data_IF_909481259419
#
_entry.id   IF_909481259419
#
_cell.length_a   1.000
_cell.length_b   1.000
_cell.length_c   1.000
_cell.angle_alpha   90.00
_cell.angle_beta   90.00
_cell.angle_gamma   90.00
#
_symmetry.space_group_name_H-M   'P 1'
#
loop_
_entity.id
_entity.type
_entity.pdbx_description
1 polymer ?
#
# COMPACT_ATOMS: atom_id res chain seq x y z
N UNK A 1 4.10 -22.28 -10.36
CA UNK A 1 4.63 -22.56 -9.95
C UNK A 1 5.91 -20.81 -9.57
N UNK A 2 5.85 -20.19 -9.07
CA UNK A 2 6.70 -18.95 -9.13
C UNK A 2 7.93 -18.56 -10.06
N UNK A 3 8.35 -19.74 -10.34
CA UNK A 3 9.87 -20.15 -10.94
C UNK A 3 9.30 -19.73 -12.75
N UNK A 4 8.42 -20.15 -12.77
CA UNK A 4 7.57 -20.58 -14.17
C UNK A 4 6.48 -19.23 -14.41
N UNK A 5 6.49 -18.13 -13.52
CA UNK A 5 5.68 -16.77 -13.72
C UNK A 5 6.76 -15.85 -13.45
N UNK A 6 6.22 -15.00 -12.53
CA UNK A 6 7.30 -13.46 -12.44
C UNK A 6 8.66 -13.80 -12.42
N UNK A 7 9.05 -14.88 -12.16
CA UNK A 7 10.17 -15.38 -12.20
C UNK A 7 11.35 -15.48 -13.37
N UNK A 8 10.23 -15.96 -14.70
CA UNK A 8 10.78 -15.39 -16.34
C UNK A 8 11.25 -14.01 -16.31
N UNK A 9 10.57 -12.71 -15.93
CA UNK A 9 10.99 -11.78 -15.93
C UNK A 9 11.92 -11.07 -15.22
N UNK A 10 11.57 -11.21 -13.88
CA UNK A 10 12.79 -10.82 -12.85
C UNK A 10 13.38 -11.83 -11.91
N UNK A 11 14.74 -11.12 -11.63
CA UNK A 11 15.15 -12.66 -10.51
C UNK A 11 14.58 -12.58 -9.12
N UNK A 12 14.43 -13.93 -8.47
CA UNK A 12 14.01 -13.64 -6.90
C UNK A 12 15.10 -14.68 -6.22
N UNK A 13 15.12 -14.18 -5.32
CA UNK A 13 16.19 -14.46 -4.95
C UNK A 13 15.94 -14.79 -3.29
N UNK A 14 16.67 -15.59 -2.44
CA UNK A 14 16.79 -15.65 -1.39
C UNK A 14 17.42 -16.90 -0.63
N UNK A 15 17.52 -17.45 0.46
CA UNK A 15 18.67 -18.29 1.15
C UNK A 15 18.16 -19.77 0.57
N UNK A 16 19.71 -19.84 -0.41
CA UNK A 16 19.45 -21.37 -0.77
C UNK A 16 21.29 -21.92 -0.96
N UNK A 17 20.77 -23.35 -1.80
CA UNK A 17 21.90 -24.12 -1.77
C UNK A 17 22.17 -24.82 -3.39
N UNK A 18 23.51 -25.03 -3.72
CA UNK A 18 23.39 -25.57 -5.07
C UNK A 18 23.46 -24.84 -5.99
N UNK A 19 23.36 -23.47 -5.90
CA UNK A 19 23.23 -22.41 -7.20
C UNK A 19 24.64 -21.88 -7.67
N UNK A 20 24.77 -21.39 -8.50
CA UNK A 20 26.47 -20.90 -8.74
C UNK A 20 25.97 -19.44 -9.36
N UNK A 21 26.66 -18.68 -8.62
CA UNK A 21 26.67 -16.72 -8.97
C UNK A 21 26.66 -16.80 -10.12
N UNK A 22 26.54 -15.27 -10.62
CA UNK A 22 27.39 -15.36 -11.76
C UNK A 22 28.69 -14.77 -12.03
N UNK A 23 29.12 -14.95 -13.37
CA UNK A 23 29.16 -15.36 -14.47
C UNK A 23 27.86 -16.29 -15.21
N UNK A 24 27.89 -17.42 -15.07
CA UNK A 24 27.16 -18.76 -15.15
C UNK A 24 25.80 -19.22 -14.54
N UNK A 25 25.37 -18.13 -13.58
CA UNK A 25 24.26 -18.19 -13.24
C UNK A 25 23.23 -19.20 -12.90
N UNK A 26 23.06 -20.53 -11.99
CA UNK A 26 22.29 -21.68 -11.96
C UNK A 26 21.72 -21.49 -10.76
N UNK A 27 20.20 -21.53 -10.63
CA UNK A 27 19.26 -21.57 -9.25
C UNK A 27 19.53 -22.45 -8.73
N UNK A 28 19.37 -22.17 -7.37
CA UNK A 28 19.19 -22.82 -6.27
C UNK A 28 18.40 -24.26 -6.51
N UNK A 29 18.73 -25.29 -5.43
CA UNK A 29 18.09 -26.14 -5.24
C UNK A 29 16.24 -26.22 -5.26
N UNK A 30 16.07 -24.85 -4.66
CA UNK A 30 14.42 -24.43 -4.50
C UNK A 30 14.33 -23.51 -5.13
N UNK A 31 15.15 -23.12 -6.08
CA UNK A 31 14.39 -22.48 -7.47
C UNK A 31 14.92 -20.95 -7.84
N UNK A 32 15.91 -20.40 -5.75
CA UNK A 32 15.71 -19.16 -6.09
C UNK A 32 16.96 -19.00 -7.41
N UNK A 33 17.22 -17.42 -7.94
CA UNK A 33 18.61 -17.16 -8.24
C UNK A 33 19.45 -16.77 -7.34
N UNK A 34 20.67 -17.57 -7.71
CA UNK A 34 21.84 -17.81 -6.86
C UNK A 34 22.25 -15.97 -6.63
N UNK A 35 23.05 -15.59 -5.81
CA UNK A 35 23.58 -14.05 -5.53
C UNK A 35 24.36 -14.38 -4.19
N UNK A 36 25.21 -13.33 -4.08
CA UNK A 36 26.68 -13.65 -3.00
C UNK A 36 25.97 -13.47 -1.58
N UNK A 37 24.66 -13.03 -1.74
CA UNK A 37 24.16 -12.49 -0.12
C UNK A 37 22.81 -13.19 -0.06
N UNK A 38 22.75 -13.88 -0.86
CA UNK A 38 21.16 -14.38 -0.92
C UNK A 38 19.83 -13.95 0.12
N UNK A 39 20.01 -12.42 -0.14
CA UNK A 39 19.12 -11.88 0.70
C UNK A 39 17.70 -12.13 -0.20
N UNK A 40 16.41 -12.09 0.88
CA UNK A 40 15.22 -12.38 0.30
C UNK A 40 14.59 -11.10 -1.17
N UNK A 41 14.12 -11.19 -2.26
CA UNK A 41 13.79 -10.33 -2.92
C UNK A 41 11.91 -10.73 -2.71
N UNK A 42 11.52 -11.60 -2.22
CA UNK A 42 9.85 -11.71 -2.18
C UNK A 42 9.48 -12.04 -0.96
N UNK A 43 8.06 -11.30 -0.62
CA UNK A 43 7.89 -11.86 0.33
C UNK A 43 6.32 -11.72 0.85
N UNK A 44 5.67 -12.02 1.53
CA UNK A 44 4.02 -12.18 1.88
C UNK A 44 4.23 -11.90 3.27
N UNK A 45 2.76 -11.01 3.50
CA UNK A 45 2.71 -10.97 5.06
C UNK A 45 1.95 -11.60 5.99
N UNK A 46 2.53 -11.87 6.94
CA UNK A 46 2.34 -12.31 8.15
C UNK A 46 1.80 -11.16 9.44
N UNK A 47 0.20 -10.96 9.34
CA UNK A 47 -1.12 -10.53 9.77
C UNK A 47 -0.87 -10.51 11.65
N UNK A 48 -0.39 -11.74 11.70
CA UNK A 48 -0.19 -12.70 13.22
C UNK A 48 1.11 -12.31 13.65
N UNK A 49 2.03 -12.05 12.68
CA UNK A 49 3.74 -12.24 13.34
C UNK A 49 3.60 -10.73 14.17
N UNK A 50 4.62 -10.88 14.83
CA UNK A 50 5.60 -10.19 15.89
C UNK A 50 5.58 -8.50 14.50
N UNK A 51 5.54 -7.28 15.57
CA UNK A 51 5.73 -6.70 14.73
C UNK A 51 6.69 -5.69 13.68
N UNK A 52 7.74 -7.08 13.99
CA UNK A 52 9.38 -6.86 13.26
C UNK A 52 9.47 -8.20 11.99
N UNK A 53 8.70 -9.21 12.36
CA UNK A 53 8.52 -9.92 11.19
C UNK A 53 7.79 -10.25 11.14
N UNK A 54 6.41 -9.29 10.54
CA UNK A 54 5.46 -9.61 10.05
C UNK A 54 5.81 -10.01 8.46
N UNK A 55 6.99 -9.50 7.50
CA UNK A 55 7.25 -9.66 6.58
C UNK A 55 7.73 -10.94 6.21
N UNK A 56 7.24 -11.68 5.95
CA UNK A 56 7.80 -13.35 5.30
C UNK A 56 8.56 -13.33 4.04
N UNK A 57 9.61 -14.11 4.06
CA UNK A 57 10.30 -14.54 2.11
C UNK A 57 9.73 -15.43 2.38
N UNK A 58 9.28 -15.74 1.36
CA UNK A 58 9.01 -17.01 0.30
C UNK A 58 9.87 -17.92 0.74
N UNK A 59 9.49 -19.25 0.91
CA UNK A 59 10.87 -20.77 1.40
C UNK A 59 11.12 -20.91 -0.36
N UNK A 60 10.84 -20.91 -1.12
CA UNK A 60 11.33 -21.11 -2.61
C UNK A 60 10.41 -20.85 -4.06
N UNK A 61 10.81 -21.30 -4.74
CA UNK A 61 9.89 -20.84 -6.29
C UNK A 61 9.82 -21.97 -7.11
N UNK A 62 10.03 -22.82 -6.81
CA UNK A 62 9.66 -24.22 -7.73
C UNK A 62 9.34 -25.18 -7.35
N UNK A 63 8.26 -24.87 -5.94
CA UNK A 63 7.36 -25.89 -5.25
C UNK A 63 6.30 -24.93 -4.93
N UNK A 64 6.36 -23.46 -4.98
CA UNK A 64 5.54 -22.72 -4.85
C UNK A 64 5.04 -21.91 -5.67
N UNK A 65 3.21 -21.76 -5.47
CA UNK A 65 2.49 -21.48 -6.71
C UNK A 65 1.93 -20.04 -6.09
N UNK A 66 1.66 -19.10 -6.65
CA UNK A 66 1.07 -17.72 -6.55
C UNK A 66 -0.64 -18.05 -6.39
N UNK A 67 -0.93 -17.83 -5.47
CA UNK A 67 -2.26 -18.21 -4.78
C UNK A 67 -3.46 -16.83 -5.28
N UNK A 68 -4.53 -16.91 -5.79
CA UNK A 68 -5.10 -15.56 -6.13
C UNK A 68 -5.58 -15.03 -4.57
N UNK A 69 -5.87 -14.24 -4.44
CA UNK A 69 -6.54 -13.49 -3.13
C UNK A 69 -4.75 -13.10 -1.92
N UNK A 70 -4.01 -13.61 -2.52
CA UNK A 70 -2.52 -13.81 -1.69
C UNK A 70 -1.94 -12.34 -2.31
N UNK A 71 -1.56 -11.21 -1.20
CA UNK A 71 -0.58 -10.59 -1.51
C UNK A 71 0.84 -10.42 -1.43
N UNK A 72 1.52 -10.17 -2.38
CA UNK A 72 3.02 -10.30 -2.34
C UNK A 72 3.84 -8.88 -2.41
N UNK A 73 5.04 -9.12 -1.81
CA UNK A 73 6.02 -7.67 -1.87
C UNK A 73 6.93 -8.02 -2.68
N UNK A 74 7.73 -7.93 -3.71
CA UNK A 74 8.97 -8.37 -4.74
C UNK A 74 9.06 -6.67 -5.11
N UNK A 75 11.06 -7.00 -4.77
CA UNK A 75 12.00 -6.45 -4.82
C UNK A 75 12.38 -6.51 -6.28
N UNK A 76 11.71 -5.76 -7.63
CA UNK A 76 12.53 -5.31 -8.72
C UNK A 76 13.41 -5.07 -8.55
N UNK A 77 14.37 -5.17 -9.48
CA UNK A 77 15.97 -4.62 -9.90
C UNK A 77 15.92 -4.42 -11.43
N UNK A 78 14.78 -5.24 -12.52
CA UNK A 78 15.22 -4.88 -13.36
C UNK A 78 14.96 -5.78 -14.42
N UNK A 79 14.89 -6.39 -16.02
CA UNK A 79 14.58 -7.30 -16.61
C UNK A 79 16.20 -7.97 -16.82
N UNK A 80 15.36 -9.43 -16.17
CA UNK A 80 16.20 -10.63 -16.59
C UNK A 80 16.71 -10.93 -17.39
N UNK A 81 15.70 -10.36 -18.67
CA UNK A 81 15.96 -11.31 -19.90
C UNK A 81 17.15 -10.31 -21.22
N UNK A 82 17.90 -9.22 -20.16
CA UNK A 82 18.76 -8.56 -20.52
C UNK A 82 20.38 -9.57 -20.58
N UNK A 83 21.21 -9.03 -21.09
CA UNK A 83 22.32 -9.81 -22.02
C UNK A 83 22.92 -10.07 -20.02
N UNK A 84 23.29 -11.44 -20.83
CA UNK A 84 24.11 -12.35 -19.91
C UNK A 84 22.90 -12.81 -18.30
N UNK A 85 21.67 -13.39 -18.82
CA UNK A 85 20.99 -13.58 -17.99
C UNK A 85 20.65 -12.35 -16.73
N UNK A 86 20.90 -10.98 -17.42
CA UNK A 86 20.34 -10.04 -16.30
C UNK A 86 22.00 -10.56 -14.60
N UNK A 87 22.41 -10.37 -14.94
CA UNK A 87 23.96 -10.89 -14.12
C UNK A 87 24.53 -9.33 -13.26
N UNK A 88 23.89 -8.15 -14.39
CA UNK A 88 24.98 -7.05 -13.42
C UNK A 88 23.45 -6.83 -12.83
N UNK A 89 22.76 -7.39 -12.75
CA UNK A 89 21.29 -7.02 -11.00
C UNK A 89 21.40 -7.66 -10.19
N UNK A 90 22.76 -8.98 -10.11
CA UNK A 90 22.88 -10.15 -9.58
C UNK A 90 24.38 -9.64 -8.64
N UNK A 91 25.30 -8.84 -8.79
CA UNK A 91 26.74 -8.23 -9.08
C UNK A 91 27.26 -8.09 -7.67
N UNK A 92 25.93 -7.25 -6.81
CA UNK A 92 25.66 -6.60 -5.46
C UNK A 92 25.69 -5.00 -5.94
N UNK A 93 26.42 -4.74 -7.26
CA UNK A 93 26.51 -3.07 -7.21
C UNK A 93 24.97 -2.42 -7.39
N UNK A 94 25.45 -1.29 -6.35
CA UNK A 94 23.24 -0.42 -6.83
C UNK A 94 23.35 0.24 -8.40
N UNK A 95 22.44 -0.67 -9.09
CA UNK A 95 22.23 -0.48 -10.35
C UNK A 95 20.87 -0.01 -10.27
N UNK A 96 20.59 1.24 -11.13
CA UNK A 96 18.89 1.88 -11.13
C UNK A 96 18.29 0.64 -12.00
N UNK A 97 17.05 0.76 -11.19
CA UNK A 97 16.15 -0.57 -11.49
C UNK A 97 15.76 0.19 -12.94
N UNK A 98 15.64 -1.49 -13.95
CA UNK A 98 15.26 -1.53 -15.64
C UNK A 98 13.69 -1.52 -15.37
N UNK A 99 13.01 -0.78 -16.79
CA UNK A 99 11.41 -1.09 -16.80
C UNK A 99 11.36 -3.16 -16.60
N UNK A 100 10.42 -3.45 -16.30
CA UNK A 100 9.92 -4.59 -16.72
C UNK A 100 8.20 -4.61 -16.81
N UNK A 101 8.07 -5.57 -17.77
CA UNK A 101 6.82 -6.29 -17.81
C UNK A 101 6.13 -7.59 -17.10
N UNK A 102 5.95 -7.60 -15.89
CA UNK A 102 5.73 -8.72 -15.38
C UNK A 102 4.28 -9.79 -15.42
N UNK A 103 4.95 -10.86 -16.48
CA UNK A 103 3.44 -12.02 -16.39
C UNK A 103 3.31 -12.77 -15.36
N UNK A 104 2.39 -13.59 -14.93
CA UNK A 104 2.39 -14.48 -14.19
C UNK A 104 1.29 -15.66 -15.64
N UNK A 105 1.54 -17.05 -15.09
CA UNK A 105 1.37 -18.18 -15.55
C UNK A 105 0.72 -19.07 -14.18
N UNK A 106 -0.98 -20.18 -14.70
CA UNK A 106 -1.25 -20.61 -13.12
C UNK A 106 -2.64 -20.62 -13.10
N UNK A 107 -3.40 -20.40 -12.02
CA UNK A 107 -4.56 -20.40 -11.75
C UNK A 107 -4.93 -19.41 -12.08
N UNK A 108 -5.95 -18.84 -12.43
CA UNK A 108 -6.34 -17.53 -12.51
C UNK A 108 -7.57 -17.55 -11.52
N UNK A 109 -7.79 -16.31 -10.58
CA UNK A 109 -8.67 -16.86 -9.89
C UNK A 109 -9.82 -16.18 -10.39
N UNK A 110 -11.12 -17.28 -10.68
CA UNK A 110 -12.36 -17.40 -10.98
C UNK A 110 -13.43 -17.37 -9.82
N UNK A 111 -14.94 -17.53 -10.38
CA UNK A 111 -16.01 -16.84 -9.43
C UNK A 111 -15.37 -16.52 -8.21
N UNK A 112 -16.29 -16.89 -6.87
CA UNK A 112 -15.62 -16.08 -5.78
C UNK A 112 -14.79 -16.75 -4.85
N UNK A 113 -13.49 -16.20 -4.85
CA UNK A 113 -12.74 -15.87 -3.72
C UNK A 113 -12.47 -15.78 -2.63
N UNK A 114 -12.57 -16.55 -1.85
CA UNK A 114 -12.08 -16.81 -0.38
C UNK A 114 -10.97 -16.61 -0.18
N UNK A 115 -10.67 -15.38 1.09
CA UNK A 115 -9.38 -14.87 1.47
C UNK A 115 -9.15 -15.30 3.57
N UNK A 116 -8.59 -15.77 3.89
CA UNK A 116 -8.30 -15.67 5.28
C UNK A 116 -7.10 -14.50 5.81
N UNK A 117 -8.31 -13.75 6.70
CA UNK A 117 -7.71 -12.49 7.30
C UNK A 117 -7.91 -12.20 8.54
N UNK A 118 -6.74 -12.41 9.46
CA UNK A 118 -6.45 -11.79 10.69
C UNK A 118 -6.51 -10.91 11.48
N UNK A 119 -6.98 -10.83 12.65
CA UNK A 119 -6.95 -9.24 13.15
C UNK A 119 -5.64 -8.21 12.40
N UNK A 120 -6.14 -7.03 12.59
CA UNK A 120 -5.27 -6.09 12.12
C UNK A 120 -4.77 -5.99 10.33
N UNK A 121 -3.56 -5.48 10.15
CA UNK A 121 -3.39 -5.28 8.65
C UNK A 121 -3.22 -6.20 8.12
N UNK A 122 -4.02 -6.52 6.94
CA UNK A 122 -3.44 -8.12 5.78
C UNK A 122 -3.55 -8.01 4.84
N UNK A 123 -2.15 -8.45 3.66
CA UNK A 123 -1.68 -7.91 2.38
C UNK A 123 -2.65 -8.98 1.66
N UNK A 124 -3.37 -8.42 0.75
CA UNK A 124 -4.38 -9.23 0.01
C UNK A 124 -4.00 -8.81 -1.94
N UNK A 125 -4.07 -9.22 -2.29
CA UNK A 125 -3.97 -9.68 -3.84
C UNK A 125 -5.59 -9.22 -4.46
N UNK A 126 -5.61 -8.33 -5.56
CA UNK A 126 -6.48 -8.89 -6.71
C UNK A 126 -6.34 -10.15 -7.66
N UNK A 127 -7.35 -10.90 -7.18
CA UNK A 127 -7.40 -12.17 -7.87
C UNK A 127 -7.48 -11.91 -8.95
N UNK A 128 -8.27 -11.34 -9.52
CA UNK A 128 -8.77 -11.53 -10.91
C UNK A 128 -7.69 -10.81 -12.02
N UNK A 129 -7.59 -11.58 -13.55
CA UNK A 129 -7.30 -10.22 -14.20
C UNK A 129 -8.11 -9.37 -15.03
N UNK A 130 -8.43 -8.79 -14.03
CA UNK A 130 -9.79 -7.22 -14.01
C UNK A 130 -9.40 -6.49 -12.88
N UNK A 131 -9.71 -5.38 -13.06
CA UNK A 131 -9.59 -4.50 -12.17
C UNK A 131 -10.96 -4.25 -11.05
N UNK A 132 -10.48 -4.56 -9.53
CA UNK A 132 -11.80 -4.40 -8.77
C UNK A 132 -12.53 -3.45 -8.48
N UNK A 133 -13.68 -3.13 -8.69
CA UNK A 133 -14.45 -1.51 -7.55
C UNK A 133 -14.41 -2.11 -6.28
N UNK A 134 -13.30 -1.28 -5.42
CA UNK A 134 -13.40 -1.55 -4.20
C UNK A 134 -14.60 -0.61 -3.80
N UNK A 135 -14.80 0.68 -3.96
CA UNK A 135 -15.91 1.16 -3.70
C UNK A 135 -17.91 0.82 -4.31
N UNK A 136 -17.77 -0.79 -4.41
CA UNK A 136 -18.52 -1.05 -5.01
C UNK A 136 -19.57 -1.68 -3.40
N UNK A 137 -20.78 -1.21 -3.40
CA UNK A 137 -21.27 -0.91 -2.28
C UNK A 137 -21.65 -2.41 -1.90
N UNK A 138 -21.57 -3.33 -2.25
CA UNK A 138 -22.01 -4.72 -1.95
C UNK A 138 -20.50 -4.99 -1.62
N UNK A 139 -19.31 -4.72 -2.06
CA UNK A 139 -17.83 -5.44 -1.49
C UNK A 139 -18.16 -4.26 0.16
N UNK A 140 -18.00 -3.07 0.13
CA UNK A 140 -18.00 -2.28 0.79
C UNK A 140 -18.86 -2.97 2.26
N UNK A 141 -20.40 -3.44 2.03
CA UNK A 141 -21.40 -4.36 3.06
C UNK A 141 -20.64 -5.21 3.22
N UNK A 142 -19.85 -6.29 2.48
CA UNK A 142 -19.11 -7.54 2.78
C UNK A 142 -18.05 -7.72 3.54
N UNK A 143 -17.40 -6.39 3.31
CA UNK A 143 -15.96 -5.86 4.26
C UNK A 143 -16.58 -5.56 5.45
N UNK A 144 -17.85 -4.57 5.58
CA UNK A 144 -18.19 -4.26 7.28
C UNK A 144 -18.30 -5.42 7.96
N UNK A 145 -19.50 -6.51 7.32
CA UNK A 145 -20.05 -7.77 7.96
C UNK A 145 -18.64 -8.78 8.44
N UNK A 146 -17.61 -8.61 8.01
CA UNK A 146 -16.26 -9.37 7.86
C UNK A 146 -15.80 -8.76 9.20
N UNK A 147 -16.16 -7.02 9.58
CA UNK A 147 -15.37 -6.42 10.81
C UNK A 147 -13.94 -5.54 10.18
N UNK A 148 -13.95 -5.74 8.46
CA UNK A 148 -13.08 -5.28 7.85
C UNK A 148 -13.40 -3.54 7.58
N UNK A 149 -12.31 -3.08 7.69
CA UNK A 149 -13.04 -1.00 7.12
C UNK A 149 -13.29 -1.49 5.71
N UNK A 150 -13.63 -0.11 5.49
CA UNK A 150 -14.23 0.26 4.36
C UNK A 150 -13.39 1.19 4.09
N UNK A 151 -11.52 0.69 4.24
CA UNK A 151 -10.21 1.30 3.55
C UNK A 151 -9.35 0.65 3.04
N UNK A 152 -8.75 1.41 2.40
CA UNK A 152 -7.07 -0.19 2.07
C UNK A 152 -5.75 1.01 2.21
N UNK A 153 -5.10 0.65 2.72
CA UNK A 153 -3.49 1.31 1.85
C UNK A 153 -2.93 0.65 1.18
N UNK A 154 -2.23 1.25 0.34
CA UNK A 154 -1.55 0.91 -0.99
C UNK A 154 0.27 1.25 -1.15
N UNK A 155 1.42 0.13 -1.26
CA UNK A 155 2.20 1.15 -1.33
C UNK A 155 2.14 1.72 -2.87
N UNK A 156 2.13 2.86 -3.19
CA UNK A 156 3.05 3.57 -3.69
C UNK A 156 4.55 3.67 -4.28
N UNK A 157 4.85 3.39 -4.92
CA UNK A 157 6.64 3.51 -5.34
C UNK A 157 6.75 4.83 -5.74
N UNK A 158 6.00 5.65 -6.05
CA UNK A 158 6.36 7.31 -6.55
C UNK A 158 6.57 7.81 -5.09
N UNK A 159 5.58 7.63 -3.94
CA UNK A 159 5.89 7.94 -2.42
C UNK A 159 7.35 7.65 -2.45
N UNK A 160 7.63 8.43 -0.93
CA UNK A 160 9.16 8.14 -0.22
C UNK A 160 9.15 6.77 0.11
N UNK A 161 10.22 5.75 0.63
CA UNK A 161 9.98 4.67 0.91
C UNK A 161 9.06 4.16 2.53
N UNK A 162 8.33 3.30 2.39
CA UNK A 162 7.64 3.01 3.52
C UNK A 162 6.73 3.85 3.57
N UNK A 163 6.02 4.69 2.68
CA UNK A 163 4.97 6.06 3.11
C UNK A 163 3.72 5.11 1.99
N UNK A 164 2.52 4.75 2.50
CA UNK A 164 1.44 4.17 2.16
C UNK A 164 -0.07 5.41 1.45
N UNK A 165 -0.36 5.29 0.49
CA UNK A 165 -1.35 5.75 0.19
C UNK A 165 -2.49 5.27 0.95
N UNK A 166 -3.25 6.22 1.40
CA UNK A 166 -4.65 5.63 2.23
C UNK A 166 -5.55 5.89 1.51
N UNK A 167 -6.59 5.04 1.34
CA UNK A 167 -8.42 5.69 -0.08
C UNK A 167 -9.26 4.96 1.11
N UNK A 168 -9.52 6.01 1.84
CA UNK A 168 -11.24 5.35 2.72
C UNK A 168 -12.28 5.77 2.40
N UNK A 169 -13.37 4.91 2.10
CA UNK A 169 -14.42 5.27 1.83
C UNK A 169 -16.10 4.78 2.86
N UNK A 170 -15.39 5.43 4.07
CA UNK A 170 -16.25 5.40 4.99
C UNK A 170 -17.17 6.27 5.02
N UNK A 171 -17.43 7.42 4.36
CA UNK A 171 -18.27 8.33 4.36
C UNK A 171 -18.63 8.57 2.96
N UNK A 172 -18.15 7.96 1.43
CA UNK A 172 -19.04 8.54 0.09
C UNK A 172 -17.99 6.82 -0.14
N UNK A 173 -18.87 6.29 -0.91
CA UNK A 173 -18.54 5.00 -2.11
C UNK A 173 -17.56 5.19 -3.00
N UNK A 174 -18.26 6.59 -3.82
CA UNK A 174 -18.23 7.12 -4.96
C UNK A 174 -16.94 7.91 -4.93
N UNK A 175 -17.01 8.69 -4.19
CA UNK A 175 -15.53 10.13 -3.75
C UNK A 175 -14.67 9.41 -2.48
N UNK A 176 -13.88 8.43 -2.33
CA UNK A 176 -13.00 8.16 -1.27
C UNK A 176 -12.00 9.46 -0.75
N UNK A 177 -11.59 9.42 0.69
CA UNK A 177 -10.80 10.18 0.93
C UNK A 177 -9.26 9.73 0.85
N UNK A 178 -8.54 10.46 0.30
CA UNK A 178 -7.21 9.68 -0.35
C UNK A 178 -6.08 10.66 0.11
N UNK A 179 -5.06 10.21 0.73
CA UNK A 179 -3.72 10.74 1.09
C UNK A 179 -2.90 10.70 0.26
N UNK A 180 -1.63 10.72 -0.46
CA UNK A 180 -0.69 11.40 -1.35
C UNK A 180 -1.13 10.30 -2.23
N UNK A 181 -1.55 10.41 -3.57
CA UNK A 181 -1.68 9.43 -4.29
C UNK A 181 -0.57 9.31 -5.79
N UNK A 182 0.66 10.06 -5.20
CA UNK A 182 2.11 9.96 -5.88
C UNK A 182 1.55 10.15 -7.64
N UNK A 183 0.72 10.64 -7.93
CA UNK A 183 0.03 10.26 -9.33
C UNK A 183 -0.50 9.23 -9.90
N UNK A 184 -1.16 7.98 -9.10
CA UNK A 184 -1.91 7.26 -9.27
C UNK A 184 -2.97 8.24 -9.58
N UNK A 185 -4.37 7.13 -10.37
CA UNK A 185 -5.75 7.88 -10.70
C UNK A 185 -6.80 6.70 -10.60
N UNK A 186 -7.68 7.21 -10.71
CA UNK A 186 -8.87 6.14 -10.10
C UNK A 186 -8.23 4.99 -9.11
N UNK A 187 -8.28 5.33 -8.24
CA UNK A 187 -8.26 5.19 -6.65
C UNK A 187 -9.22 4.34 -6.07
N UNK A 188 -10.49 4.46 -6.59
CA UNK A 188 -11.46 3.12 -6.40
C UNK A 188 -11.38 2.24 -6.66
N UNK A 189 -10.77 1.86 -7.84
CA UNK A 189 -10.80 0.46 -8.56
C UNK A 189 -9.01 0.13 -7.88
N UNK A 190 -8.89 -1.28 -7.65
CA UNK A 190 -7.42 -2.05 -7.79
C UNK A 190 -7.17 -2.44 -9.10
N UNK A 191 -6.31 -1.81 -9.52
CA UNK A 191 -5.94 -2.70 -10.60
C UNK A 191 -5.53 -4.25 -10.43
N UNK A 192 -5.69 -4.95 -11.91
CA UNK A 192 -5.21 -6.28 -12.08
C UNK A 192 -3.27 -6.06 -11.53
N UNK A 193 -3.38 -7.26 -10.59
CA UNK A 193 -1.80 -7.61 -9.94
C UNK A 193 -1.48 -6.60 -9.23
N UNK A 194 -2.34 -5.74 -8.44
CA UNK A 194 -1.96 -5.03 -7.31
C UNK A 194 -2.35 -5.51 -6.04
N UNK A 195 -1.35 -5.45 -5.36
CA UNK A 195 -1.67 -6.03 -3.50
C UNK A 195 -2.11 -4.58 -3.64
N UNK A 196 -2.60 -4.42 -1.98
CA UNK A 196 -2.99 -3.89 -0.55
C UNK A 196 -3.42 -4.37 0.29
N UNK A 197 -3.09 -3.62 1.14
CA UNK A 197 -3.49 -3.66 2.68
C UNK A 197 -5.23 -3.52 3.20
N UNK A 198 -5.35 -4.77 3.71
CA UNK A 198 -6.90 -4.24 4.50
C UNK A 198 -6.56 -4.11 5.99
N UNK A 199 -7.94 -3.59 6.88
CA UNK A 199 -7.82 -4.16 8.25
C UNK A 199 -8.28 -4.68 8.86
N UNK A 200 -8.68 -5.69 9.57
CA UNK A 200 -9.98 -6.23 10.37
C UNK A 200 -9.82 -6.01 11.79
N UNK A 201 -10.81 -4.85 11.93
CA UNK A 201 -11.03 -4.51 13.39
C UNK A 201 -10.77 -5.58 14.25
N UNK A 202 -11.78 -6.85 13.87
CA UNK A 202 -12.07 -7.53 14.93
C UNK A 202 -12.03 -9.21 14.19
N UNK A 203 -11.66 -10.11 15.35
CA UNK A 203 -11.73 -11.74 15.08
C UNK A 203 -10.67 -11.94 13.90
N UNK A 204 -11.03 -13.42 13.55
CA UNK A 204 -10.01 -13.88 12.52
C UNK A 204 -10.78 -15.13 11.68
N UNK A 205 -10.30 -15.42 10.77
CA UNK A 205 -10.27 -16.68 9.39
C UNK A 205 -11.08 -16.33 8.55
N UNK A 206 -11.44 -17.23 7.82
CA UNK A 206 -11.90 -16.89 6.27
C UNK A 206 -13.18 -16.34 6.40
N UNK A 207 -12.92 -15.21 5.28
CA UNK A 207 -14.12 -14.25 4.62
C UNK A 207 -14.41 -15.24 3.40
N UNK A 208 -15.30 -15.67 3.51
CA UNK A 208 -16.19 -16.50 2.53
C UNK A 208 -16.55 -15.27 1.55
N UNK A 209 -16.64 -15.64 0.18
CA UNK A 209 -16.61 -14.40 -1.01
C UNK A 209 -15.91 -13.31 -0.74
N UNK A 210 -14.76 -13.08 -0.54
CA UNK A 210 -14.10 -11.54 -0.32
C UNK A 210 -14.11 -10.99 -1.57
N UNK A 211 -14.04 -11.95 -2.54
CA UNK A 211 -14.16 -11.51 -4.01
C UNK A 211 -15.16 -11.77 -4.58
N UNK A 212 -15.80 -11.19 -4.96
CA UNK A 212 -16.83 -11.60 -6.53
C UNK A 212 -17.01 -11.79 -7.89
N UNK A 213 -17.52 -12.25 -8.77
CA UNK A 213 -17.06 -12.11 -10.17
C UNK A 213 -17.90 -10.57 -10.28
N UNK A 214 -19.09 -10.31 -9.25
CA UNK A 214 -19.68 -8.72 -9.55
C UNK A 214 -19.08 -7.30 -9.12
N UNK A 215 -17.72 -7.56 -8.72
CA UNK A 215 -16.70 -6.66 -8.06
C UNK A 215 -15.94 -6.04 -9.27
N UNK A 216 -16.01 -6.93 -10.34
CA UNK A 216 -14.88 -6.29 -11.41
C UNK A 216 -15.31 -4.99 -12.16
N UNK A 217 -14.51 -4.60 -12.50
CA UNK A 217 -14.69 -3.41 -13.05
C UNK A 217 -13.90 -3.36 -14.55
N UNK A 218 -14.58 -2.91 -15.74
CA UNK A 218 -13.96 -2.89 -17.14
C UNK A 218 -12.78 -1.54 -17.10
N UNK A 219 -13.14 -0.71 -16.13
CA UNK A 219 -12.04 0.28 -15.86
C UNK A 219 -10.83 0.28 -15.61
N UNK A 220 -9.80 0.77 -16.67
CA UNK A 220 -8.30 0.53 -16.38
C UNK A 220 -7.27 1.62 -15.19
N UNK A 221 -7.85 1.53 -14.24
CA UNK A 221 -6.88 1.96 -13.23
C UNK A 221 -5.41 2.03 -13.39
N UNK A 222 -4.89 3.51 -13.26
CA UNK A 222 -3.51 3.31 -12.85
C UNK A 222 -2.60 2.56 -11.85
N UNK A 223 -2.37 1.42 -11.97
CA UNK A 223 -1.84 0.48 -11.03
C UNK A 223 -0.88 1.52 -10.45
N UNK A 224 -0.83 0.78 -8.77
CA UNK A 224 0.32 1.50 -8.17
C UNK A 224 1.88 0.39 -8.06
N UNK A 225 2.12 0.59 -9.68
CA UNK A 225 3.21 0.02 -9.75
C UNK A 225 4.29 1.02 -9.99
N UNK A 226 5.61 1.13 -10.13
CA UNK A 226 6.63 2.15 -10.59
C UNK A 226 6.35 2.05 -11.84
N UNK A 227 5.72 3.55 -12.37
CA UNK A 227 5.74 3.84 -14.19
C UNK A 227 6.97 4.30 -14.36
N UNK A 228 7.48 4.82 -15.59
CA UNK A 228 8.32 5.14 -16.26
C UNK A 228 8.19 6.72 -16.88
N UNK A 229 6.96 7.56 -16.18
CA UNK A 229 6.69 9.12 -15.78
C UNK A 229 5.59 8.87 -14.22
N UNK A 230 6.03 9.49 -13.63
CA UNK A 230 5.33 9.95 -12.49
C UNK A 230 5.33 11.14 -12.08
N UNK A 231 3.98 11.51 -13.30
CA UNK A 231 3.34 12.42 -13.44
C UNK A 231 2.04 12.66 -12.16
N UNK A 232 2.86 13.28 -11.21
CA UNK A 232 2.22 14.05 -10.24
C UNK A 232 0.45 14.79 -10.67
N UNK A 233 -0.43 14.25 -11.41
CA UNK A 233 -1.72 14.91 -11.44
C UNK A 233 -2.37 14.79 -9.62
N UNK A 234 -2.18 15.36 -8.61
CA UNK A 234 -2.92 15.77 -7.49
C UNK A 234 -4.59 15.58 -8.00
N UNK A 235 -4.86 14.29 -8.15
CA UNK A 235 -6.63 14.20 -8.50
C UNK A 235 -7.53 14.94 -6.83
N UNK A 236 -7.80 16.14 -7.23
CA UNK A 236 -8.78 17.22 -6.96
C UNK A 236 -9.88 16.14 -6.29
N UNK A 237 -10.22 15.48 -5.01
CA UNK A 237 -11.49 14.97 -4.42
C UNK A 237 -12.21 15.97 -3.74
N UNK A 238 -13.43 15.86 -3.92
CA UNK A 238 -14.28 17.08 -3.08
C UNK A 238 -14.87 16.74 -1.40
N UNK A 239 -14.65 17.35 -0.55
CA UNK A 239 -14.87 16.47 1.02
C UNK A 239 -15.57 17.50 1.21
N UNK A 240 -15.89 17.70 2.51
CA UNK A 240 -17.39 18.90 3.01
C UNK A 240 -16.37 19.58 3.88
N UNK A 241 -15.02 19.67 4.04
CA UNK A 241 -14.08 20.37 5.21
C UNK A 241 -12.62 19.84 5.35
N UNK A 242 -11.91 19.99 5.10
CA UNK A 242 -10.49 19.20 5.11
C UNK A 242 -9.14 20.41 5.32
N UNK A 243 -8.38 19.78 5.88
CA UNK A 243 -6.81 20.04 6.38
C UNK A 243 -6.03 19.14 5.74
N UNK A 244 -5.13 19.92 4.75
CA UNK A 244 -3.98 18.83 4.29
C UNK A 244 -2.87 18.92 4.78
N UNK A 245 -1.76 17.98 5.56
CA UNK A 245 -0.56 18.19 5.99
C UNK A 245 -0.08 17.56 5.39
N UNK A 246 1.29 18.12 4.50
CA UNK A 246 2.63 17.41 4.10
C UNK A 246 3.48 17.64 4.68
N UNK A 247 4.60 16.62 4.43
CA UNK A 247 6.09 16.51 5.41
C UNK A 247 7.02 16.42 4.05
N UNK A 248 8.17 17.92 3.68
CA UNK A 248 9.30 17.60 2.87
C UNK A 248 10.22 18.16 3.25
N UNK A 249 11.29 17.47 2.27
CA UNK A 249 12.63 18.50 2.69
C UNK A 249 12.30 19.39 1.51
N UNK A 250 13.32 20.80 2.39
CA UNK A 250 13.33 21.85 1.63
C UNK A 250 14.16 21.84 -0.32
N UNK A 251 15.08 20.70 -0.38
CA UNK A 251 15.53 20.53 -1.63
C UNK A 251 14.75 19.41 -2.30
N UNK A 252 13.29 18.73 -2.00
CA UNK A 252 12.83 17.90 -2.65
C UNK A 252 11.40 18.58 -2.86
N UNK A 253 10.60 18.48 -3.90
CA UNK A 253 9.88 18.86 -4.96
C UNK A 253 8.54 17.60 -4.73
N UNK A 254 8.56 16.84 -3.78
CA UNK A 254 7.69 15.75 -3.30
C UNK A 254 7.37 15.79 -2.21
N UNK A 255 5.94 15.54 -1.78
CA UNK A 255 5.57 15.29 -0.63
C UNK A 255 6.07 13.59 0.12
N UNK A 256 7.00 13.77 0.99
CA UNK A 256 8.06 12.65 1.39
C UNK A 256 6.73 11.93 2.48
N UNK A 257 5.80 12.18 3.39
CA UNK A 257 4.74 11.86 3.69
C UNK A 257 3.70 12.97 3.97
N UNK A 258 2.07 12.35 4.47
CA UNK A 258 0.93 13.39 4.17
C UNK A 258 -0.17 12.45 4.90
N UNK A 259 -0.95 13.92 5.68
CA UNK A 259 -1.87 13.23 6.18
C UNK A 259 -3.56 14.04 5.99
N UNK A 260 -4.33 13.55 6.27
CA UNK A 260 -5.81 14.86 6.74
C UNK A 260 -6.28 14.22 7.37
N UNK A 261 -7.01 15.76 7.75
CA UNK A 261 -7.60 15.91 8.89
C UNK A 261 -9.31 16.53 8.31
N UNK A 262 -10.25 15.77 8.64
CA UNK A 262 -11.04 15.86 7.82
C UNK A 262 -12.51 16.13 9.01
N UNK A 263 -13.50 17.31 8.99
CA UNK A 263 -14.57 17.36 10.09
C UNK A 263 -15.83 16.72 9.32
N UNK A 264 -16.78 16.44 9.56
CA UNK A 264 -17.66 15.88 9.46
C UNK A 264 -19.27 15.78 10.82
N UNK A 265 -20.45 15.97 10.33
CA UNK A 265 -21.63 16.13 11.29
C UNK A 265 -21.83 15.01 11.14
N UNK A 266 -21.28 13.52 11.78
CA UNK A 266 -21.63 12.26 11.70
C UNK A 266 -21.35 11.78 13.26
N UNK A 267 -22.46 10.93 13.71
CA UNK A 267 -22.63 10.79 14.49
C UNK A 267 -21.32 9.76 15.71
N UNK A 268 -20.90 8.89 14.53
CA UNK A 268 -19.71 8.14 14.83
C UNK A 268 -18.26 8.99 14.50
N UNK A 269 -18.49 10.38 14.40
CA UNK A 269 -17.56 11.17 14.17
C UNK A 269 -16.89 11.87 16.33
N UNK A 270 -15.96 11.20 16.68
CA UNK A 270 -15.13 11.65 17.99
C UNK A 270 -13.46 12.84 17.42
N UNK A 271 -13.63 13.59 18.89
CA UNK A 271 -12.54 14.26 18.55
C UNK A 271 -11.47 13.52 19.26
N UNK A 272 -11.81 12.85 20.46
CA UNK A 272 -11.20 12.18 21.18
C UNK A 272 -10.12 11.20 21.23
N UNK A 273 -11.93 10.28 20.33
CA UNK A 273 -11.61 8.56 20.49
C UNK A 273 -11.77 8.44 18.77
N UNK A 274 -10.38 7.04 18.63
CA UNK A 274 -10.31 6.32 17.25
C UNK A 274 -11.75 5.80 16.55
N UNK A 275 -12.34 6.30 15.66
CA UNK A 275 -13.36 5.30 15.00
C UNK A 275 -13.15 5.01 13.71
N UNK A 276 -14.41 3.93 13.27
CA UNK A 276 -14.44 3.40 11.68
C UNK A 276 -14.20 4.31 10.75
N UNK A 277 -14.47 5.79 11.21
CA UNK A 277 -14.03 6.70 10.28
C UNK A 277 -12.46 7.45 10.10
N UNK A 278 -11.77 7.04 11.35
CA UNK A 278 -10.60 7.04 11.13
C UNK A 278 -9.54 6.22 10.24
N UNK A 279 -8.70 6.94 9.81
CA UNK A 279 -7.76 5.51 8.53
C UNK A 279 -6.34 5.59 9.67
N UNK A 280 -5.73 4.78 10.28
CA UNK A 280 -4.43 4.57 10.95
C UNK A 280 -3.36 4.73 9.62
N UNK A 281 -2.40 5.04 10.50
CA UNK A 281 -1.01 5.36 9.31
C UNK A 281 -0.51 3.83 9.42
N UNK A 282 0.16 3.50 8.32
CA UNK A 282 1.25 2.07 8.03
C UNK A 282 2.92 2.78 7.74
N UNK A 283 2.84 4.04 8.31
CA UNK A 283 4.00 4.60 7.63
C UNK A 283 5.09 3.70 8.25
N UNK A 284 5.94 3.37 7.90
CA UNK A 284 7.29 2.76 8.21
C UNK A 284 8.51 3.25 7.50
N UNK A 285 8.50 4.33 7.14
CA UNK A 285 9.35 5.07 5.92
C UNK A 285 9.98 5.43 7.30
N UNK A 286 11.68 6.52 6.60
CA UNK A 286 12.50 7.17 7.41
C UNK A 286 11.93 8.71 7.63
N UNK A 287 10.95 8.98 6.66
CA UNK A 287 9.80 10.03 7.14
C UNK A 287 8.07 9.62 7.33
N UNK A 288 7.84 10.38 8.04
CA UNK A 288 6.40 10.28 9.02
C UNK A 288 5.62 11.71 8.89
N UNK A 289 4.29 11.72 8.38
CA UNK A 289 3.97 12.93 9.15
C UNK A 289 2.73 12.07 9.36
N UNK A 290 2.23 12.23 10.45
CA UNK A 290 0.20 11.75 10.48
C UNK A 290 0.00 12.41 12.03
N UNK A 291 -1.54 12.86 12.17
CA UNK A 291 -1.99 13.44 13.18
C UNK A 291 -2.09 12.26 14.36
N UNK A 292 -2.19 12.61 15.19
CA UNK A 292 -2.51 12.30 16.67
C UNK A 292 -3.99 11.99 17.37
N UNK A 293 -4.57 10.92 17.89
CA UNK A 293 -5.70 10.35 18.00
C UNK A 293 -5.74 9.16 19.25
N UNK A 294 -5.80 9.43 20.42
CA UNK A 294 -6.02 8.16 21.14
C UNK A 294 -4.70 7.34 21.54
N UNK A 295 -3.32 8.54 21.29
CA UNK A 295 -2.29 7.71 21.04
C UNK A 295 -2.02 6.54 19.81
N UNK A 296 -2.61 7.18 18.78
CA UNK A 296 -2.95 6.37 17.66
C UNK A 296 -2.21 7.55 16.28
N UNK A 297 -1.28 6.57 15.20
CA UNK A 297 -0.90 7.77 14.53
C UNK A 297 -2.02 7.85 13.49
N UNK A 298 -2.57 8.58 12.87
CA UNK A 298 -3.42 8.34 11.87
C UNK A 298 -3.30 9.50 10.59
N UNK A 299 -3.63 8.59 9.55
CA UNK A 299 -2.75 8.95 8.14
C UNK A 299 -4.23 10.10 7.84
N UNK A 300 -5.27 9.74 8.00
CA UNK A 300 -6.90 10.60 7.65
C UNK A 300 -7.74 10.18 8.94
N UNK A 301 -7.83 11.54 9.89
CA UNK A 301 -8.12 12.08 11.01
C UNK A 301 -9.81 12.39 10.80
N UNK A 302 -10.61 11.80 10.72
CA UNK A 302 -12.17 12.37 11.39
C UNK A 302 -12.42 13.18 12.55
N UNK A 303 -12.64 14.34 12.54
CA UNK A 303 -13.22 15.05 13.77
C UNK A 303 -14.70 15.16 13.08
N UNK A 304 -15.35 15.71 14.63
CA UNK A 304 -17.07 16.04 14.81
C UNK A 304 -16.80 17.41 14.18
N UNK A 305 -17.87 17.87 13.56
CA UNK A 305 -18.10 19.50 13.23
C UNK A 305 -19.16 20.25 14.02
N UNK A 306 -19.77 19.25 15.13
CA UNK A 306 -20.16 19.96 16.51
C UNK A 306 -18.99 21.09 17.05
N UNK A 307 -19.97 22.29 17.19
CA UNK A 307 -18.88 23.36 17.39
C UNK A 307 -18.17 23.03 19.01
N UNK A 308 -17.06 23.29 18.35
CA UNK A 308 -15.92 22.96 19.60
C UNK A 308 -14.86 24.34 19.95
N UNK A 309 -15.07 25.13 20.45
CA UNK A 309 -14.60 26.52 20.93
C UNK A 309 -13.17 26.37 20.71
N UNK A 310 -12.42 26.21 19.54
CA UNK A 310 -10.79 25.40 19.54
C UNK A 310 -11.05 24.10 19.93
N UNK A 311 -9.48 23.44 19.28
CA UNK A 311 -9.55 22.16 18.90
C UNK A 311 -7.60 22.68 18.50
N UNK A 312 -7.49 21.24 19.15
CA UNK A 312 -6.18 20.57 19.33
C UNK A 312 -5.74 19.48 18.61
N UNK A 313 -4.81 19.55 17.66
CA UNK A 313 -4.89 18.28 16.94
C UNK A 313 -3.21 18.06 17.30
N UNK A 314 -2.72 17.11 18.12
CA UNK A 314 -1.02 16.77 18.15
C UNK A 314 -1.16 16.13 17.00
N UNK A 315 0.44 16.56 16.44
CA UNK A 315 1.27 15.70 14.94
C UNK A 315 2.21 14.59 15.61
N UNK A 316 2.16 14.05 14.94
CA UNK A 316 3.77 13.10 14.93
C UNK A 316 4.68 13.40 13.79
N UNK A 317 5.69 13.71 13.56
CA UNK A 317 6.50 14.07 12.75
C UNK A 317 7.64 13.37 13.36
N UNK A 318 8.25 12.80 11.96
CA UNK A 318 9.83 12.49 11.88
C UNK A 318 10.33 12.70 10.83
N UNK A 319 11.65 12.72 10.80
CA UNK A 319 12.71 13.09 10.11
C UNK A 319 14.15 12.63 10.46
N UNK A 320 14.43 11.60 9.59
CA UNK A 320 15.81 10.82 10.58
C UNK A 320 16.99 11.82 9.48
N UNK A 321 17.18 12.54 8.48
CA UNK A 321 18.20 12.68 7.22
C UNK A 321 18.53 14.32 8.15
N UNK A 322 19.47 14.76 8.43
CA UNK A 322 20.31 15.76 8.73
C UNK A 322 20.21 16.98 7.93
N UNK A 323 18.58 17.38 7.63
CA UNK A 323 18.57 18.40 6.62
C UNK A 323 17.10 19.41 7.13
N UNK A 324 17.07 20.55 6.53
CA UNK A 324 15.60 21.05 6.49
C UNK A 324 14.31 20.39 6.17
N UNK A 325 13.34 20.29 6.69
CA UNK A 325 12.42 19.89 6.82
C UNK A 325 10.78 21.28 6.88
N UNK A 326 10.50 20.66 5.98
CA UNK A 326 9.18 21.70 5.87
C UNK A 326 7.85 21.03 6.30
N UNK A 327 7.16 21.51 7.22
CA UNK A 327 5.44 21.59 7.13
C UNK A 327 4.60 22.26 5.82
N UNK A 328 3.89 21.76 5.25
CA UNK A 328 3.02 22.57 4.74
C UNK A 328 1.82 21.76 5.05
N UNK A 329 0.47 22.90 5.28
CA UNK A 329 -0.65 22.61 5.54
C UNK A 329 -1.37 23.81 4.26
N UNK A 330 -2.43 22.68 3.56
CA UNK A 330 -3.12 23.81 2.79
C UNK A 330 -4.43 23.01 3.43
N UNK A 331 -5.82 24.33 2.85
CA UNK A 331 -6.90 24.38 3.71
C UNK A 331 -7.65 24.58 1.95
N UNK A 332 -8.13 23.51 1.07
CA UNK A 332 -8.33 23.89 0.08
C UNK A 332 -10.24 24.07 -0.13
N UNK A 333 -10.33 23.71 1.04
CA UNK A 333 -12.30 24.25 1.15
C UNK A 333 -12.45 25.22 1.85
N UNK A 334 -11.38 26.59 2.01
CA UNK A 334 -11.28 27.70 2.86
C UNK A 334 -12.34 27.87 3.89
N UNK A 335 -12.28 26.45 5.17
CA UNK A 335 -12.97 26.77 6.35
C UNK A 335 -12.67 27.33 7.09
N UNK A 336 -13.75 28.48 7.61
CA UNK A 336 -13.93 29.69 8.37
C UNK A 336 -13.15 29.65 9.89
N UNK A 337 -12.19 28.33 9.65
CA UNK A 337 -11.40 28.24 11.04
C UNK A 337 -9.99 28.86 10.59
N UNK A 338 -9.55 29.43 11.90
CA UNK A 338 -8.01 30.21 11.95
C UNK A 338 -7.52 28.89 12.38
N UNK A 339 -6.38 28.14 11.62
CA UNK A 339 -5.37 27.53 11.81
C UNK A 339 -3.91 27.94 12.21
N UNK A 340 -3.14 27.69 13.78
CA UNK A 340 -2.15 27.91 13.72
C UNK A 340 -1.24 26.70 14.62
N UNK A 341 -0.28 26.64 13.85
CA UNK A 341 0.68 25.80 14.05
C UNK A 341 1.52 26.36 15.68
N UNK A 342 1.25 25.58 16.55
CA UNK A 342 1.58 25.64 17.95
C UNK A 342 3.19 24.66 18.68
N UNK A 343 4.10 25.50 18.71
CA UNK A 343 5.81 25.10 18.96
C UNK A 343 5.88 24.50 20.70
#
# INVERSE_FOLDING_TARGET
QINNAWQQQIHITGSGTGGTICPTLTPHSNGFDATLNNNASMFTYNASGAANARWTSISNTNATNLTPGTGYRVIVRGDRNTTNNGCSLLDGSATNASAVTLSATGAVGQGNVNVNIATGFNLIGNPYPSAVDFGNSSFLSGLQSASISKKYWAYNPTNAAGTYTVVDFSLDANNPTITSAGGATNLRYIASGQAFFVERTSGSGMVTSMFTESYKASTSPTAMHRGSNANNNSSTINYLAYVKGGLRRTTDTLNLSEMIIRTVAHPDASNSEVTGLDALSMDEGSHQLASMKHNQRIAIQTRSSIPVVGDTIALWVRGVANTNYELRFEDPQQTSAELWLID
#
